data_IF_247744015866
#
_entry.id   IF_247744015866
#
_cell.length_a   1.000
_cell.length_b   1.000
_cell.length_c   1.000
_cell.angle_alpha   90.00
_cell.angle_beta   90.00
_cell.angle_gamma   90.00
#
_symmetry.space_group_name_H-M   'P 1'
#
loop_
_entity.id
_entity.type
_entity.pdbx_description
1 polymer ?
#
# COMPACT_ATOMS: atom_id res chain seq x y z
N UNK A 1 -22.56 -20.63 2.89
CA UNK A 1 -21.47 -19.80 2.21
C UNK A 1 -21.79 -20.32 0.79
N UNK A 2 -22.62 -19.53 -0.28
CA UNK A 2 -22.60 -19.55 -1.93
C UNK A 2 -21.46 -19.79 -2.51
N UNK A 3 -21.48 -20.14 -3.56
CA UNK A 3 -20.59 -20.84 -4.44
C UNK A 3 -19.99 -19.35 -5.07
N UNK A 4 -20.59 -18.21 -5.02
CA UNK A 4 -20.47 -16.95 -5.30
C UNK A 4 -19.36 -16.39 -4.19
N UNK A 5 -19.55 -16.35 -3.05
CA UNK A 5 -19.12 -15.96 -1.97
C UNK A 5 -17.60 -16.48 -1.65
N UNK A 6 -17.75 -17.93 -1.99
CA UNK A 6 -16.47 -18.43 -1.71
C UNK A 6 -15.25 -18.69 -2.87
N UNK A 7 -16.03 -17.64 -4.42
CA UNK A 7 -15.06 -17.33 -5.47
C UNK A 7 -14.18 -16.26 -4.87
N UNK A 8 -14.94 -15.30 -4.79
CA UNK A 8 -14.66 -13.84 -4.32
C UNK A 8 -13.48 -14.18 -2.70
N UNK A 9 -13.87 -14.78 -2.17
CA UNK A 9 -12.96 -14.81 -0.72
C UNK A 9 -11.44 -15.45 -1.17
N UNK A 10 -11.91 -16.27 -2.14
CA UNK A 10 -10.74 -16.93 -2.67
C UNK A 10 -9.61 -15.66 -3.56
N UNK A 11 -10.60 -14.95 -4.14
CA UNK A 11 -9.81 -13.69 -5.01
C UNK A 11 -9.24 -12.58 -3.97
N UNK A 12 -9.76 -12.55 -3.21
CA UNK A 12 -9.33 -11.77 -1.66
C UNK A 12 -8.30 -12.25 -1.31
N UNK A 13 -8.21 -13.44 -0.79
CA UNK A 13 -7.07 -13.85 -0.62
C UNK A 13 -5.65 -13.66 -1.56
N UNK A 14 -5.86 -13.52 -2.73
CA UNK A 14 -5.06 -14.17 -3.75
C UNK A 14 -4.56 -13.02 -3.52
N UNK A 15 -5.38 -11.36 -3.65
CA UNK A 15 -5.26 -9.70 -4.06
C UNK A 15 -4.38 -9.29 -2.34
N UNK A 16 -4.73 -9.94 -1.24
CA UNK A 16 -4.13 -9.57 -0.03
C UNK A 16 -2.36 -10.30 -0.02
N UNK A 17 -2.45 -11.55 -0.55
CA UNK A 17 -1.11 -12.09 -0.63
C UNK A 17 -0.26 -11.51 -1.45
N UNK A 18 -0.59 -11.14 -2.96
CA UNK A 18 -0.11 -10.08 -3.86
C UNK A 18 0.28 -8.45 -3.16
N UNK A 19 -0.62 -7.92 -2.87
CA UNK A 19 0.03 -6.80 -1.71
C UNK A 19 1.00 -6.84 -0.79
N UNK A 20 0.70 -7.93 -0.12
CA UNK A 20 1.91 -7.96 1.02
C UNK A 20 2.84 -8.45 0.57
N UNK A 21 3.42 -9.21 -0.56
CA UNK A 21 4.53 -9.38 -0.77
C UNK A 21 4.95 -8.20 -1.89
N UNK A 22 4.27 -7.46 -2.87
CA UNK A 22 4.72 -6.47 -3.17
C UNK A 22 5.11 -5.06 -2.24
N UNK A 23 4.03 -4.58 -1.14
CA UNK A 23 4.14 -3.85 -0.23
C UNK A 23 5.68 -4.06 0.12
N UNK A 24 6.11 -5.13 0.39
CA UNK A 24 7.76 -5.39 1.33
C UNK A 24 9.02 -5.19 0.41
N UNK A 25 8.67 -5.01 -0.83
CA UNK A 25 9.33 -5.18 -1.91
C UNK A 25 9.38 -3.33 -1.92
N UNK A 26 8.43 -2.88 -1.94
CA UNK A 26 8.63 -1.51 -2.34
C UNK A 26 9.20 -0.78 -1.15
N UNK A 27 8.78 -1.25 0.13
CA UNK A 27 9.28 -0.74 1.19
C UNK A 27 10.66 -0.69 1.41
N UNK A 28 11.33 -1.47 0.92
CA UNK A 28 12.82 -2.02 0.83
C UNK A 28 13.44 -0.94 -0.22
N UNK A 29 12.61 -1.06 -1.26
CA UNK A 29 13.69 0.29 -2.28
C UNK A 29 12.98 1.80 -1.98
N UNK A 30 11.74 1.70 -1.68
CA UNK A 30 11.46 3.15 -0.98
C UNK A 30 12.68 3.77 0.50
N UNK A 31 13.39 2.65 1.09
CA UNK A 31 13.86 2.54 2.31
C UNK A 31 15.28 3.28 1.82
N UNK A 32 15.52 2.74 0.55
CA UNK A 32 16.79 3.03 -0.16
C UNK A 32 17.02 4.04 -0.92
N UNK A 33 15.99 5.14 -0.86
CA UNK A 33 15.98 6.33 -1.59
C UNK A 33 14.99 6.39 -2.74
N UNK A 34 13.90 5.55 -3.29
CA UNK A 34 13.36 5.15 -4.18
C UNK A 34 12.11 5.95 -3.72
N UNK A 35 11.77 7.33 -4.50
CA UNK A 35 10.60 8.17 -4.17
C UNK A 35 9.25 7.45 -4.75
N UNK A 36 8.19 7.83 -4.46
CA UNK A 36 7.06 7.53 -5.05
C UNK A 36 5.96 6.79 -4.69
N UNK A 37 6.10 5.96 -3.69
CA UNK A 37 5.98 5.01 -2.83
C UNK A 37 4.55 5.03 -2.08
N UNK A 38 4.46 6.50 -0.99
CA UNK A 38 3.84 7.08 -0.82
C UNK A 38 2.67 8.11 -1.29
N UNK A 39 3.55 9.10 -2.37
CA UNK A 39 2.86 9.87 -3.29
C UNK A 39 3.01 11.11 -2.46
N UNK A 40 3.90 11.28 -1.41
CA UNK A 40 3.57 12.50 -1.37
C UNK A 40 3.97 13.77 -1.80
N UNK A 41 5.20 13.61 -2.80
CA UNK A 41 5.51 14.78 -3.44
C UNK A 41 4.96 14.30 -5.11
N UNK A 42 3.46 13.72 -5.48
CA UNK A 42 2.73 13.19 -6.46
C UNK A 42 2.49 14.88 -7.38
N UNK A 43 2.08 15.28 -6.58
CA UNK A 43 1.62 17.31 -7.01
C UNK A 43 2.65 17.72 -7.27
N UNK A 44 3.93 17.81 -7.15
CA UNK A 44 4.86 18.39 -7.88
C UNK A 44 5.41 17.62 -8.96
N UNK A 45 5.10 16.51 -9.47
CA UNK A 45 5.10 15.66 -10.41
C UNK A 45 3.42 14.92 -11.22
N UNK A 46 2.49 15.93 -11.85
CA UNK A 46 1.64 16.17 -12.27
C UNK A 46 1.05 15.27 -13.27
N UNK A 47 2.79 14.99 -14.33
CA UNK A 47 2.60 14.29 -15.65
C UNK A 47 3.41 12.41 -15.19
N UNK A 48 3.75 12.40 -14.02
CA UNK A 48 4.44 10.98 -14.04
C UNK A 48 5.55 10.91 -14.46
N UNK A 49 6.29 12.27 -14.49
CA UNK A 49 8.10 12.43 -15.80
C UNK A 49 8.88 12.03 -14.40
N UNK A 50 8.74 11.66 -13.39
CA UNK A 50 10.54 12.10 -12.52
C UNK A 50 9.70 11.10 -11.46
N UNK A 51 8.64 10.85 -10.73
CA UNK A 51 8.44 9.34 -10.46
C UNK A 51 7.60 7.63 -10.71
N UNK A 52 7.90 7.87 -12.14
CA UNK A 52 7.64 6.61 -12.75
C UNK A 52 8.08 5.39 -11.79
N UNK A 53 7.12 4.79 -10.80
CA UNK A 53 7.05 4.20 -10.04
C UNK A 53 5.31 3.08 -10.50
N UNK A 54 5.80 2.10 -11.13
CA UNK A 54 4.66 1.41 -11.74
C UNK A 54 4.22 0.20 -10.53
N UNK A 55 5.04 -0.25 -9.96
CA UNK A 55 4.73 -0.91 -8.88
C UNK A 55 3.79 -0.71 -7.57
N UNK A 56 4.45 0.59 -7.00
CA UNK A 56 3.92 1.31 -6.05
C UNK A 56 2.32 2.10 -6.31
N UNK A 57 2.40 2.47 -7.76
CA UNK A 57 1.00 2.97 -8.21
C UNK A 57 0.20 1.48 -8.42
N UNK A 58 0.26 0.22 -9.12
CA UNK A 58 -0.55 -1.02 -8.60
C UNK A 58 -0.60 -0.99 -6.97
N UNK A 59 0.26 -1.24 -6.27
CA UNK A 59 0.49 -1.17 -4.66
C UNK A 59 -0.54 -0.43 -4.23
N UNK A 60 -0.83 0.76 -4.61
CA UNK A 60 -2.39 1.79 -4.04
C UNK A 60 -3.56 1.47 -4.66
N UNK A 61 -3.24 0.65 -5.81
CA UNK A 61 -4.57 0.16 -6.75
C UNK A 61 -5.18 -1.33 -5.64
N UNK A 62 -4.36 -2.03 -5.92
CA UNK A 62 -4.21 -2.93 -4.45
C UNK A 62 -5.08 -2.87 -3.43
N UNK A 63 -4.39 -1.96 -2.74
CA UNK A 63 -4.86 -1.51 -0.80
C UNK A 63 -6.11 -1.08 -0.89
N UNK A 64 -6.38 -0.28 -1.98
CA UNK A 64 -7.63 -0.11 -2.27
C UNK A 64 -8.65 -0.89 -2.89
N UNK A 65 -8.24 -1.77 -3.72
CA UNK A 65 -9.65 -2.52 -4.15
C UNK A 65 -9.76 -3.93 -2.96
N UNK A 66 -8.49 -4.03 -1.93
CA UNK A 66 -8.71 -5.12 -1.05
C UNK A 66 -9.37 -4.25 0.34
N UNK A 67 -9.18 -2.54 0.46
CA UNK A 67 -10.07 -2.22 1.33
C UNK A 67 -11.70 -2.22 1.34
N UNK A 68 -12.03 -1.97 -0.55
CA UNK A 68 -12.95 -1.89 -0.74
C UNK A 68 -13.52 -3.03 -0.87
N UNK A 69 -13.21 -4.06 -1.08
CA UNK A 69 -13.89 -5.46 -1.13
C UNK A 69 -14.26 -5.79 0.86
N UNK A 70 -13.34 -5.88 1.40
CA UNK A 70 -13.23 -6.12 2.86
C UNK A 70 -14.72 -5.31 3.50
N UNK A 71 -14.78 -4.05 3.25
CA UNK A 71 -15.61 -3.22 3.75
C UNK A 71 -16.85 -3.21 3.43
N UNK A 72 -17.21 -3.88 2.20
CA UNK A 72 -18.20 -4.63 1.78
C UNK A 72 -19.03 -5.70 2.45
N UNK A 73 -17.68 -6.54 2.74
CA UNK A 73 -17.90 -8.06 3.50
C UNK A 73 -18.26 -7.42 5.60
N UNK A 74 -18.28 -5.92 5.48
CA UNK A 74 -18.17 -5.29 6.86
C UNK A 74 -16.96 -5.63 7.60
N UNK A 75 -15.79 -5.77 7.07
CA UNK A 75 -14.25 -6.17 7.86
C UNK A 75 -13.40 -5.37 7.36
N UNK A 76 -12.54 -5.50 8.51
CA UNK A 76 -11.28 -3.87 7.74
C UNK A 76 -10.20 -4.74 7.41
N UNK A 77 -9.21 -4.08 6.54
CA UNK A 77 -7.79 -4.17 6.08
C UNK A 77 -6.65 -3.65 6.87
N UNK A 78 -6.49 -4.06 8.18
CA UNK A 78 -5.41 -3.35 9.09
C UNK A 78 -4.33 -2.90 8.22
N UNK A 79 -3.58 -3.31 7.55
CA UNK A 79 -2.26 -3.24 6.72
C UNK A 79 -2.97 -2.26 6.08
N UNK A 80 -3.31 -2.55 4.72
CA UNK A 80 -4.16 -1.74 3.77
C UNK A 80 -4.50 -0.53 4.42
N UNK A 81 -5.35 -0.52 5.47
CA UNK A 81 -5.83 0.85 5.98
C UNK A 81 -4.58 1.62 6.31
N UNK A 82 -3.82 1.19 7.27
CA UNK A 82 -2.17 1.89 7.48
C UNK A 82 -1.19 2.42 6.47
N UNK A 83 -1.50 1.48 5.35
CA UNK A 83 -0.54 1.85 4.16
C UNK A 83 -1.26 2.74 3.27
N UNK A 84 -2.52 2.79 3.31
CA UNK A 84 -3.73 4.27 2.35
C UNK A 84 -3.36 5.31 3.27
N UNK A 85 -2.97 5.16 4.87
CA UNK A 85 -3.27 6.39 5.59
C UNK A 85 -1.34 6.97 5.14
N UNK A 86 -0.53 6.24 5.16
CA UNK A 86 0.56 6.68 4.85
C UNK A 86 1.17 7.64 3.88
N UNK A 87 -0.14 7.08 2.55
CA UNK A 87 0.17 7.63 1.93
C UNK A 87 -0.96 9.02 1.49
N UNK A 88 -1.85 9.06 2.54
CA UNK A 88 -2.59 10.01 2.80
C UNK A 88 -2.33 11.00 3.46
N UNK A 89 -1.29 11.09 4.53
CA UNK A 89 -0.34 11.92 5.33
C UNK A 89 0.55 12.88 4.88
N UNK A 90 0.38 13.94 4.89
CA UNK A 90 0.44 14.96 4.29
C UNK A 90 0.87 16.21 4.83
N UNK A 91 1.31 15.68 6.10
CA UNK A 91 1.50 17.12 7.31
C UNK A 91 3.32 17.23 6.67
N UNK A 92 3.43 19.10 6.99
CA UNK A 92 4.62 19.73 6.35
C UNK A 92 5.84 19.23 7.30
N UNK A 93 5.63 18.60 8.93
CA UNK A 93 6.67 17.59 9.73
C UNK A 93 6.09 16.08 9.27
N UNK A 94 5.85 15.76 8.31
CA UNK A 94 6.02 14.28 8.21
C UNK A 94 7.26 14.02 7.46
N UNK A 95 7.78 12.96 8.26
CA UNK A 95 8.94 12.07 7.61
C UNK A 95 9.17 12.24 5.93
N UNK A 96 10.33 12.18 5.52
CA UNK A 96 10.34 11.59 4.21
C UNK A 96 9.72 10.61 3.81
N UNK A 97 9.90 9.76 2.85
CA UNK A 97 9.43 8.75 2.24
C UNK A 97 10.03 7.71 2.35
N UNK A 98 11.42 8.01 2.33
CA UNK A 98 12.39 6.88 2.53
C UNK A 98 12.38 6.01 4.35
N UNK A 99 12.01 7.55 5.02
CA UNK A 99 11.72 7.03 6.48
C UNK A 99 10.43 6.18 7.11
N UNK A 100 9.67 6.90 6.27
CA UNK A 100 8.04 6.56 6.09
C UNK A 100 8.24 5.05 6.05
N UNK A 101 8.97 4.29 5.24
CA UNK A 101 9.19 3.02 4.48
C UNK A 101 9.94 2.11 5.42
N UNK A 102 11.02 3.05 5.77
CA UNK A 102 11.96 1.89 7.04
C UNK A 102 11.17 1.95 8.15
N UNK A 103 10.35 3.05 8.95
CA UNK A 103 9.84 2.40 10.08
C UNK A 103 8.58 1.25 9.91
N UNK A 104 7.37 1.91 9.13
CA UNK A 104 6.42 0.74 8.20
C UNK A 104 7.33 -0.24 7.91
N UNK A 105 8.39 -0.94 7.57
CA UNK A 105 9.25 -2.17 7.06
C UNK A 105 9.32 -2.87 8.43
N UNK A 106 10.03 -1.77 9.51
CA UNK A 106 10.33 -2.30 10.92
C UNK A 106 8.96 -2.89 11.68
N UNK A 107 7.79 -1.96 11.89
CA UNK A 107 7.06 -2.64 12.50
C UNK A 107 6.15 -3.73 11.84
N UNK A 108 6.47 -3.97 10.39
CA UNK A 108 5.78 -5.53 9.76
C UNK A 108 7.02 -6.78 10.35
N UNK A 109 8.17 -5.96 10.47
CA UNK A 109 8.89 -7.67 10.99
C UNK A 109 8.72 -7.45 12.14
N UNK A 110 8.44 -6.48 13.25
CA UNK A 110 8.52 -7.07 14.53
C UNK A 110 7.24 -7.62 14.93
N UNK A 111 5.77 -7.74 14.11
CA UNK A 111 4.62 -8.14 13.87
C UNK A 111 4.63 -9.90 12.87
N UNK A 112 5.78 -10.21 12.03
CA UNK A 112 5.75 -11.66 11.97
C UNK A 112 6.54 -12.80 12.66
#
# INVERSE_FOLDING_TARGET
>A
MSKKARIQQTRLEGLESEFQSLLIICLIECSKGRYGLFGQNSHLDLEDRYWKWSEAKHLRTLAADIRLERSKAGEASPLCDKFLSLCEARDSNTPGEPRLAATFLGEMRERS
#
